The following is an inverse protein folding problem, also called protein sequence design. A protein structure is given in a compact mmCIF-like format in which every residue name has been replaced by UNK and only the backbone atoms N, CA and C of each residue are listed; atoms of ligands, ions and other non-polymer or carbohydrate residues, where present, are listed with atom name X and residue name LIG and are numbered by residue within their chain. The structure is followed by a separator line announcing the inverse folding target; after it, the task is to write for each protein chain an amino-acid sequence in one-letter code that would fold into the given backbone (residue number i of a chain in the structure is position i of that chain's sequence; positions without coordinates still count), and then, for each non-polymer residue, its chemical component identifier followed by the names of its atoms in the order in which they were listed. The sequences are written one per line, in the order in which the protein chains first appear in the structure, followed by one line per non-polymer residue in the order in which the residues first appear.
data_IF_167525963253
#
_entry.id   IF_167525963253
#
_cell.length_a   1.000
_cell.length_b   1.000
_cell.length_c   1.000
_cell.angle_alpha   90.00
_cell.angle_beta   90.00
_cell.angle_gamma   90.00
#
_symmetry.space_group_name_H-M   'P 1'
#
loop_
_entity.id
_entity.type
_entity.pdbx_description
1 polymer ?
#
# COMPACT_ATOMS: atom_id res chain seq x y z
N UNK A 1 19.36 -37.60 20.88
CA UNK A 1 18.26 -37.90 21.85
C UNK A 1 17.22 -36.82 21.15
N UNK A 2 15.86 -37.05 21.05
CA UNK A 2 14.58 -36.47 20.71
C UNK A 2 14.52 -36.23 22.02
N UNK A 3 14.15 -34.55 22.42
CA UNK A 3 13.52 -34.13 23.83
C UNK A 3 12.02 -33.89 22.92
N UNK A 4 11.32 -34.16 24.03
CA UNK A 4 9.73 -34.43 24.02
C UNK A 4 8.76 -34.15 24.91
N UNK A 5 7.72 -33.32 24.89
CA UNK A 5 6.86 -32.85 26.12
C UNK A 5 5.61 -33.91 25.64
N UNK A 6 5.25 -34.72 26.21
CA UNK A 6 3.63 -35.31 25.55
C UNK A 6 3.15 -35.43 26.80
N UNK A 7 1.63 -35.08 26.19
CA UNK A 7 0.35 -35.03 26.29
C UNK A 7 -0.28 -36.37 27.16
N UNK A 8 -1.17 -36.83 27.59
CA UNK A 8 -2.19 -38.27 27.54
C UNK A 8 -2.89 -38.12 26.52
N UNK A 9 -3.06 -37.77 25.55
CA UNK A 9 -3.76 -37.58 24.24
C UNK A 9 -5.20 -37.19 24.27
N UNK A 10 -5.38 -36.12 25.65
CA UNK A 10 -6.87 -35.48 24.86
C UNK A 10 -5.95 -33.76 25.51
N UNK A 11 -5.32 -33.06 26.23
CA UNK A 11 -4.78 -31.83 26.47
C UNK A 11 -3.57 -32.14 27.63
N UNK A 12 -3.08 -30.96 27.00
CA UNK A 12 -1.44 -29.89 27.50
C UNK A 12 -1.75 -28.86 28.08
N UNK A 13 -1.73 -29.12 29.45
CA UNK A 13 -1.64 -27.86 30.08
C UNK A 13 -0.37 -27.47 30.84
N UNK A 14 -0.14 -26.13 30.57
CA UNK A 14 1.45 -25.82 30.91
C UNK A 14 0.98 -24.33 31.85
N UNK A 15 1.16 -24.78 33.60
CA UNK A 15 0.28 -23.47 34.25
C UNK A 15 1.52 -22.90 34.97
N UNK A 16 2.40 -21.64 34.37
CA UNK A 16 3.02 -21.05 35.20
C UNK A 16 2.74 -19.66 35.71
N UNK A 17 3.84 -18.94 36.43
CA UNK A 17 3.40 -17.77 36.25
C UNK A 17 4.05 -16.72 34.98
N UNK A 18 5.17 -17.51 33.91
CA UNK A 18 5.64 -17.30 33.43
C UNK A 18 6.16 -18.04 32.40
N UNK A 19 5.65 -17.97 30.74
CA UNK A 19 6.66 -19.36 30.11
C UNK A 19 6.80 -18.39 29.04
N UNK A 20 8.07 -19.20 28.63
CA UNK A 20 9.01 -18.77 27.88
C UNK A 20 9.65 -19.75 27.26
N UNK A 21 9.03 -19.65 25.41
CA UNK A 21 9.79 -20.52 24.36
C UNK A 21 10.99 -19.98 23.67
N UNK A 22 12.28 -20.37 23.70
CA UNK A 22 13.43 -19.99 23.33
C UNK A 22 13.83 -20.81 22.52
N UNK A 23 13.84 -20.90 21.07
CA UNK A 23 14.24 -22.02 20.11
C UNK A 23 15.12 -21.08 19.14
N UNK A 24 16.19 -21.95 19.21
CA UNK A 24 17.34 -21.27 18.33
C UNK A 24 17.27 -21.49 16.71
N UNK A 25 15.58 -21.85 16.62
CA UNK A 25 15.32 -22.04 15.00
C UNK A 25 14.06 -21.16 15.11
N UNK A 26 12.95 -22.32 14.08
CA UNK A 26 11.32 -22.20 14.26
C UNK A 26 10.78 -22.61 15.52
N UNK A 27 9.67 -21.39 15.75
CA UNK A 27 8.26 -22.40 16.14
C UNK A 27 7.32 -22.74 15.62
N UNK A 28 7.25 -23.40 15.39
CA UNK A 28 5.71 -24.00 14.47
C UNK A 28 4.59 -24.39 15.37
N UNK A 29 3.57 -23.73 15.49
CA UNK A 29 2.31 -23.99 16.15
C UNK A 29 1.48 -24.78 15.14
N UNK A 30 1.21 -26.05 14.81
CA UNK A 30 0.18 -26.37 14.00
C UNK A 30 -0.86 -27.27 15.08
N UNK A 31 -2.11 -26.86 14.87
CA UNK A 31 -3.57 -26.33 15.16
C UNK A 31 -4.48 -27.40 13.60
N UNK A 32 -4.71 -28.84 13.91
CA UNK A 32 -5.70 -29.26 12.98
C UNK A 32 -7.28 -28.99 12.95
N UNK A 33 -6.82 -28.42 14.03
CA UNK A 33 -8.48 -27.51 14.58
C UNK A 33 -8.85 -26.19 13.80
N UNK A 34 -7.61 -25.84 13.00
CA UNK A 34 -7.76 -24.44 11.85
C UNK A 34 -7.44 -23.32 12.87
N UNK A 35 -7.34 -23.40 14.34
CA UNK A 35 -7.74 -21.85 15.07
C UNK A 35 -6.62 -22.37 15.49
N UNK A 36 -5.41 -20.72 15.70
CA UNK A 36 -4.78 -20.50 16.94
C UNK A 36 -5.40 -19.17 18.00
N UNK A 37 -5.42 -19.56 18.83
CA UNK A 37 -6.11 -18.02 19.86
C UNK A 37 -5.03 -17.72 20.84
N UNK A 38 -5.64 -16.56 20.93
CA UNK A 38 -4.89 -15.59 22.17
C UNK A 38 -6.29 -15.32 23.25
N UNK A 39 -6.04 -15.92 24.22
CA UNK A 39 -6.95 -15.69 25.37
C UNK A 39 -6.28 -14.64 26.77
N UNK A 40 -7.28 -13.70 26.80
CA UNK A 40 -7.25 -13.36 28.79
C UNK A 40 -7.97 -13.43 29.54
N UNK A 41 -8.10 -13.81 30.91
CA UNK A 41 -8.88 -14.18 31.76
C UNK A 41 -10.25 -14.98 30.97
N UNK A 42 -9.82 -16.04 30.35
CA UNK A 42 -10.88 -16.91 29.74
C UNK A 42 -11.21 -16.72 28.53
N UNK A 43 -10.96 -15.21 28.05
CA UNK A 43 -12.04 -14.85 26.71
C UNK A 43 -11.10 -14.67 25.94
N UNK A 44 -11.57 -15.22 24.66
CA UNK A 44 -10.83 -15.72 23.39
C UNK A 44 -10.51 -14.37 22.77
N UNK A 45 -9.09 -13.36 22.26
CA UNK A 45 -9.26 -12.12 22.16
C UNK A 45 -9.20 -12.17 20.41
N UNK A 46 -7.85 -12.82 20.26
CA UNK A 46 -7.70 -12.74 18.64
C UNK A 46 -7.33 -14.31 18.53
N UNK A 47 -7.97 -14.51 17.28
CA UNK A 47 -7.19 -15.68 16.22
C UNK A 47 -6.92 -15.47 14.93
N UNK A 48 -5.87 -16.60 14.64
CA UNK A 48 -5.68 -17.07 13.78
C UNK A 48 -6.00 -18.35 13.21
N UNK A 49 -6.67 -18.09 11.96
CA UNK A 49 -7.20 -19.09 11.48
C UNK A 49 -7.56 -19.48 9.57
N UNK A 50 -7.04 -20.88 9.51
CA UNK A 50 -7.00 -20.79 7.95
C UNK A 50 -8.53 -20.75 7.26
N UNK A 51 -8.91 -20.39 6.66
CA UNK A 51 -10.43 -19.99 5.36
C UNK A 51 -10.43 -20.76 3.91
N UNK A 52 -10.48 -21.84 3.48
CA UNK A 52 -9.89 -21.95 2.39
C UNK A 52 -8.40 -21.84 1.63
N UNK A 53 -7.69 -22.01 2.48
CA UNK A 53 -6.14 -21.66 2.23
C UNK A 53 -5.43 -19.71 2.70
N UNK A 54 -6.58 -19.44 3.18
CA UNK A 54 -6.25 -18.01 3.00
C UNK A 54 -6.41 -17.66 5.04
N UNK A 55 -5.04 -17.16 5.09
CA UNK A 55 -5.02 -16.79 6.37
C UNK A 55 -5.90 -15.55 6.99
N UNK A 56 -6.92 -16.09 7.98
CA UNK A 56 -7.52 -15.03 8.69
C UNK A 56 -7.06 -14.73 9.73
N UNK A 57 -6.80 -13.00 10.69
CA UNK A 57 -6.63 -12.58 11.81
C UNK A 57 -7.74 -11.87 12.23
N UNK A 58 -8.32 -12.16 13.09
CA UNK A 58 -9.82 -11.49 13.39
C UNK A 58 -9.55 -11.29 15.14
N UNK A 59 -10.34 -10.12 15.03
CA UNK A 59 -10.71 -10.52 16.41
C UNK A 59 -12.17 -11.40 17.34
N UNK A 60 -11.79 -12.20 17.90
CA UNK A 60 -13.02 -12.86 18.39
C UNK A 60 -14.13 -12.86 19.98
N UNK A 61 -14.19 -11.25 19.68
CA UNK A 61 -15.07 -10.37 20.88
C UNK A 61 -15.89 -9.52 19.44
N UNK A 62 -17.07 -9.67 19.78
CA UNK A 62 -18.11 -8.69 19.24
C UNK A 62 -17.10 -7.11 19.27
N UNK A 63 -17.82 -6.70 18.35
CA UNK A 63 -17.43 -4.87 18.74
C UNK A 63 -16.14 -4.93 18.83
N UNK A 64 -15.44 -5.28 18.24
CA UNK A 64 -14.25 -4.93 18.53
C UNK A 64 -13.49 -4.85 17.81
N UNK A 65 -12.24 -4.04 17.68
CA UNK A 65 -11.25 -3.46 16.74
C UNK A 65 -9.82 -4.35 16.44
N UNK A 66 -9.06 -4.74 15.44
CA UNK A 66 -7.70 -4.68 15.69
C UNK A 66 -6.73 -3.50 15.46
N UNK A 67 -6.14 -2.80 16.17
CA UNK A 67 -5.50 -2.03 16.66
C UNK A 67 -4.06 -1.94 16.44
N UNK A 68 -3.27 -1.53 16.05
CA UNK A 68 -1.73 -1.36 15.68
C UNK A 68 -0.99 0.42 16.34
N UNK A 69 -0.57 -0.13 17.32
CA UNK A 69 0.17 1.40 18.08
C UNK A 69 1.57 1.19 17.97
N UNK A 70 2.22 2.46 18.09
CA UNK A 70 3.76 3.26 18.41
C UNK A 70 4.36 2.18 19.78
N UNK A 71 5.14 2.54 20.18
CA UNK A 71 5.80 1.52 21.42
C UNK A 71 5.05 3.03 22.75
N UNK A 72 4.75 4.45 22.36
CA UNK A 72 4.37 5.39 22.75
C UNK A 72 2.81 5.48 23.23
N UNK A 73 1.85 4.49 22.15
CA UNK A 73 0.64 3.83 22.39
C UNK A 73 -0.44 4.44 21.74
N UNK A 74 0.60 5.32 21.14
CA UNK A 74 -0.10 6.12 19.82
C UNK A 74 -0.69 5.39 18.55
N UNK A 75 -1.89 5.29 18.29
CA UNK A 75 -2.54 4.30 17.58
C UNK A 75 -2.17 4.47 15.62
N UNK A 76 -1.52 3.68 15.22
CA UNK A 76 -1.56 4.32 13.87
C UNK A 76 -2.45 3.40 12.49
N UNK A 77 -3.05 2.41 12.66
CA UNK A 77 -4.22 1.42 12.14
C UNK A 77 -4.71 1.00 12.74
N UNK A 78 -6.06 1.19 12.61
CA UNK A 78 -7.24 0.20 13.00
C UNK A 78 -7.97 -0.20 11.89
N UNK A 79 -8.46 -1.46 11.96
CA UNK A 79 -9.21 -2.13 11.54
C UNK A 79 -10.19 -2.12 12.26
N UNK A 80 -11.52 -1.42 12.13
CA UNK A 80 -12.47 -1.33 12.66
C UNK A 80 -13.85 -2.13 12.62
N UNK A 81 -15.00 -2.75 13.21
CA UNK A 81 -15.53 -3.42 13.64
C UNK A 81 -16.83 -3.09 12.32
N UNK A 82 -17.04 -1.55 11.73
CA UNK A 82 -17.69 -1.10 11.27
C UNK A 82 -16.86 -1.24 10.05
N UNK A 83 -16.19 -2.65 9.16
CA UNK A 83 -16.42 -2.73 8.10
C UNK A 83 -15.10 -1.38 7.16
N UNK A 84 -14.27 -0.84 8.00
CA UNK A 84 -13.82 -0.06 7.09
C UNK A 84 -11.76 -0.30 7.81
N UNK A 85 -10.93 0.26 7.69
CA UNK A 85 -9.31 0.90 8.08
C UNK A 85 -9.58 1.91 8.10
N UNK A 86 -8.75 2.40 9.23
CA UNK A 86 -8.51 3.63 9.77
C UNK A 86 -7.17 3.85 10.12
N UNK A 87 -6.41 5.21 9.27
CA UNK A 87 -5.09 5.07 9.77
C UNK A 87 -5.30 6.88 10.59
N UNK A 88 -4.86 6.75 11.04
CA UNK A 88 -4.69 7.79 12.54
C UNK A 88 -3.56 8.68 12.55
N UNK A 89 -2.78 7.88 11.48
CA UNK A 89 -1.47 8.83 11.08
C UNK A 89 -1.53 8.94 9.52
N UNK A 90 -0.52 9.89 8.96
CA UNK A 90 -0.45 9.30 7.51
C UNK A 90 0.01 8.36 6.69
N UNK A 91 -0.86 8.19 5.84
CA UNK A 91 -0.72 6.65 4.94
C UNK A 91 -0.06 7.58 3.94
N UNK A 92 1.42 7.46 3.57
CA UNK A 92 2.46 7.93 2.72
C UNK A 92 2.67 7.06 1.54
N UNK A 93 2.22 7.60 0.30
CA UNK A 93 2.80 6.59 -0.66
C UNK A 93 4.42 7.62 -1.43
N UNK A 94 5.29 6.98 -0.99
CA UNK A 94 6.52 7.57 -1.38
C UNK A 94 7.02 7.86 -2.82
N UNK A 95 7.39 9.29 -3.21
CA UNK A 95 7.23 9.88 -4.43
C UNK A 95 8.40 9.08 -5.12
N UNK A 96 8.18 8.42 -6.64
CA UNK A 96 9.06 7.74 -7.20
C UNK A 96 9.23 8.40 -8.26
N UNK A 97 11.10 8.69 -8.30
CA UNK A 97 11.61 9.18 -9.58
C UNK A 97 11.56 8.43 -11.04
N UNK A 98 10.67 8.53 -11.45
CA UNK A 98 10.48 8.20 -12.61
C UNK A 98 12.43 8.32 -13.78
N UNK A 99 12.68 7.22 -14.54
CA UNK A 99 14.07 7.22 -15.46
C UNK A 99 13.56 7.93 -16.54
N UNK A 100 14.06 9.44 -16.81
CA UNK A 100 13.95 9.89 -18.27
C UNK A 100 14.26 9.38 -19.36
N UNK A 101 13.38 9.10 -20.24
CA UNK A 101 13.67 8.44 -21.77
C UNK A 101 13.31 8.91 -22.41
N UNK A 102 13.36 8.13 -23.75
CA UNK A 102 12.80 8.53 -25.18
C UNK A 102 11.26 8.54 -25.09
N UNK A 103 10.74 6.91 -23.96
CA UNK A 103 9.97 6.15 -23.42
C UNK A 103 9.61 6.83 -21.95
N UNK A 104 8.88 7.32 -21.11
CA UNK A 104 8.91 7.26 -19.35
C UNK A 104 7.82 6.29 -19.31
N UNK A 105 8.52 4.92 -18.72
CA UNK A 105 7.45 3.92 -18.05
C UNK A 105 7.38 4.36 -16.78
N UNK A 106 6.05 3.60 -16.06
CA UNK A 106 5.39 3.97 -15.13
C UNK A 106 4.89 2.66 -14.51
N UNK A 107 4.60 2.52 -13.14
CA UNK A 107 3.96 1.32 -12.79
C UNK A 107 3.36 1.80 -11.54
N UNK A 108 1.89 1.70 -11.80
CA UNK A 108 1.08 2.42 -10.64
C UNK A 108 1.09 1.73 -9.44
N UNK A 109 0.96 0.67 -9.52
CA UNK A 109 0.90 -0.33 -8.07
C UNK A 109 1.87 -0.09 -7.31
N UNK A 110 3.59 0.51 -7.54
CA UNK A 110 4.65 0.44 -6.96
C UNK A 110 5.08 2.32 -6.94
N UNK A 111 4.30 2.84 -7.47
CA UNK A 111 4.38 3.91 -7.99
C UNK A 111 3.50 5.36 -7.89
N UNK A 112 2.54 5.46 -6.41
CA UNK A 112 1.27 6.03 -7.11
C UNK A 112 1.60 7.41 -7.35
N UNK A 113 2.67 7.72 -6.13
CA UNK A 113 3.03 9.07 -6.68
C UNK A 113 4.48 9.48 -6.82
N UNK A 114 4.34 10.10 -8.39
CA UNK A 114 5.88 9.73 -9.39
C UNK A 114 6.09 11.09 -9.40
N UNK A 115 7.44 11.66 -9.94
CA UNK A 115 7.80 12.73 -11.06
C UNK A 115 8.80 12.17 -11.61
N UNK A 116 8.98 12.86 -12.65
CA UNK A 116 9.96 13.34 -13.91
C UNK A 116 10.10 14.36 -14.07
N UNK A 117 11.43 14.67 -14.18
CA UNK A 117 12.36 15.51 -14.92
C UNK A 117 13.04 15.68 -16.51
N UNK A 118 11.95 15.78 -17.57
CA UNK A 118 12.49 15.96 -18.79
C UNK A 118 13.35 16.54 -19.65
N UNK A 119 14.06 15.76 -20.13
CA UNK A 119 15.61 16.79 -20.56
C UNK A 119 15.63 16.15 -22.11
N UNK A 120 14.35 16.01 -22.31
CA UNK A 120 14.20 16.32 -23.83
C UNK A 120 12.31 16.21 -24.03
N UNK A 121 11.88 15.79 -25.48
CA UNK A 121 10.66 15.49 -25.92
C UNK A 121 10.18 14.31 -25.38
N UNK A 122 9.55 13.45 -24.47
CA UNK A 122 9.49 12.26 -24.20
C UNK A 122 7.63 11.71 -24.75
N UNK A 123 7.17 10.61 -25.17
CA UNK A 123 6.60 9.96 -24.52
C UNK A 123 6.05 8.70 -23.55
N UNK A 124 4.98 9.64 -22.90
CA UNK A 124 4.46 8.93 -21.57
C UNK A 124 3.51 7.29 -21.84
N UNK A 125 4.69 6.17 -21.15
CA UNK A 125 3.54 5.44 -21.53
C UNK A 125 2.20 5.13 -20.77
N UNK A 126 1.72 4.29 -20.94
CA UNK A 126 0.40 3.54 -20.03
C UNK A 126 1.00 3.12 -19.16
N UNK A 127 0.66 3.91 -17.74
CA UNK A 127 0.83 3.63 -16.13
C UNK A 127 0.47 1.88 -16.09
N UNK A 128 1.15 1.26 -16.46
CA UNK A 128 1.20 -0.25 -15.51
C UNK A 128 0.31 -0.40 -14.69
N UNK A 129 -0.13 -2.21 -14.14
CA UNK A 129 -0.35 -2.60 -13.09
C UNK A 129 -1.70 -2.03 -12.14
N UNK A 130 -2.21 -1.07 -12.76
CA UNK A 130 -3.34 -0.26 -12.22
C UNK A 130 -4.61 -0.81 -11.55
N UNK A 131 -5.09 -0.47 -10.12
CA UNK A 131 -6.09 -1.46 -9.80
C UNK A 131 -7.24 -0.48 -10.38
N UNK A 132 -8.18 -1.24 -10.08
CA UNK A 132 -9.39 0.21 -10.85
C UNK A 132 -10.41 0.57 -9.17
N UNK A 133 -10.16 1.83 -9.89
CA UNK A 133 -10.69 2.63 -8.30
C UNK A 133 -9.33 3.61 -7.97
N UNK A 134 -8.18 3.09 -8.24
CA UNK A 134 -6.73 3.67 -8.17
C UNK A 134 -6.51 4.86 -8.62
N UNK A 135 -6.02 5.92 -7.72
CA UNK A 135 -5.54 7.27 -7.85
C UNK A 135 -4.01 7.18 -7.90
N UNK A 136 -3.57 8.25 -8.96
CA UNK A 136 -2.34 8.29 -9.18
C UNK A 136 -1.93 9.81 -9.24
N UNK A 137 -0.66 10.27 -9.15
CA UNK A 137 -0.14 12.00 -9.03
C UNK A 137 1.08 11.59 -9.82
N UNK A 138 1.43 12.29 -10.90
CA UNK A 138 2.20 12.78 -11.51
C UNK A 138 2.98 14.07 -11.89
N UNK A 139 4.01 14.35 -11.24
CA UNK A 139 5.15 15.51 -11.23
C UNK A 139 5.52 15.62 -12.58
N UNK A 140 5.25 16.46 -13.31
CA UNK A 140 5.89 16.53 -14.59
C UNK A 140 7.16 18.14 -14.43
N UNK A 141 8.55 17.80 -14.94
CA UNK A 141 9.06 18.94 -14.63
C UNK A 141 10.36 19.15 -15.56
N UNK A 142 9.75 20.59 -16.04
CA UNK A 142 10.95 21.06 -17.26
C UNK A 142 12.54 21.24 -16.55
N UNK A 143 12.82 20.67 -17.55
CA UNK A 143 15.01 20.78 -17.53
C UNK A 143 15.08 22.56 -17.20
N UNK A 144 16.60 22.86 -16.69
CA UNK A 144 16.96 23.95 -17.27
C UNK A 144 16.93 24.77 -18.63
N UNK A 145 16.81 24.35 -19.69
CA UNK A 145 16.10 24.44 -20.91
C UNK A 145 15.26 25.25 -21.36
N UNK A 146 13.55 24.14 -20.47
CA UNK A 146 12.16 23.99 -20.56
C UNK A 146 12.11 23.79 -22.25
N UNK A 147 10.54 23.81 -22.29
CA UNK A 147 10.46 23.78 -23.46
C UNK A 147 9.54 22.38 -24.11
N UNK A 148 10.24 21.11 -22.81
CA UNK A 148 9.74 20.35 -22.85
C UNK A 148 8.64 19.62 -23.48
N UNK A 149 8.10 18.60 -24.39
CA UNK A 149 6.59 17.48 -24.37
C UNK A 149 6.42 16.81 -24.10
N UNK A 150 4.99 16.14 -23.25
CA UNK A 150 5.00 14.66 -23.38
C UNK A 150 3.88 14.55 -24.53
N UNK A 151 4.12 13.50 -25.49
CA UNK A 151 3.13 12.69 -26.29
C UNK A 151 2.49 11.66 -25.20
N UNK A 152 1.32 11.90 -25.17
CA UNK A 152 0.37 11.53 -23.95
C UNK A 152 -0.09 9.64 -24.45
N UNK A 153 -0.25 8.96 -23.94
CA UNK A 153 -0.23 6.99 -24.10
C UNK A 153 -2.00 7.25 -23.74
N UNK A 154 -2.51 7.16 -25.40
CA UNK A 154 -3.87 6.85 -25.41
C UNK A 154 -4.75 6.04 -24.12
N UNK A 155 -4.25 5.51 -23.60
CA UNK A 155 -4.60 5.28 -21.84
C UNK A 155 -5.15 6.28 -21.32
N UNK A 156 -4.35 7.42 -21.71
CA UNK A 156 -4.80 8.70 -20.97
C UNK A 156 -6.13 9.25 -20.83
N UNK A 157 -7.11 9.78 -20.45
CA UNK A 157 -8.10 10.72 -20.93
C UNK A 157 -8.29 11.83 -20.69
N UNK A 158 -8.58 12.64 -21.38
CA UNK A 158 -8.81 14.76 -20.25
C UNK A 158 -10.02 15.07 -21.29
N UNK A 159 -9.91 15.88 -20.73
CA UNK A 159 -11.46 16.85 -20.83
C UNK A 159 -11.72 16.54 -22.05
N UNK A 160 -12.95 16.77 -22.95
CA UNK A 160 -13.23 16.78 -24.44
C UNK A 160 -11.97 16.53 -25.18
N UNK A 161 -11.23 15.07 -24.65
CA UNK A 161 -10.10 13.73 -25.29
C UNK A 161 -9.30 15.48 -25.70
N UNK A 162 -8.89 16.48 -25.03
CA UNK A 162 -7.52 17.39 -25.43
C UNK A 162 -6.63 17.25 -24.13
N UNK A 163 -5.46 16.58 -24.38
CA UNK A 163 -4.20 16.02 -23.80
C UNK A 163 -4.21 17.42 -23.15
N UNK A 164 -3.19 18.12 -22.24
CA UNK A 164 -2.56 19.56 -21.71
C UNK A 164 -1.56 19.87 -22.38
N UNK A 165 -1.19 20.96 -22.97
CA UNK A 165 0.30 21.38 -22.87
C UNK A 165 0.69 21.83 -21.50
N UNK A 166 2.25 20.81 -21.62
CA UNK A 166 2.49 21.56 -20.70
C UNK A 166 3.60 22.95 -20.63
N UNK A 167 3.84 23.81 -19.27
CA UNK A 167 4.43 24.14 -18.95
C UNK A 167 6.27 24.74 -19.91
N UNK A 168 6.31 26.02 -20.56
CA UNK A 168 7.37 25.61 -21.23
C UNK A 168 8.50 26.12 -20.46
N UNK A 169 8.24 26.83 -19.11
CA UNK A 169 9.44 27.21 -18.32
C UNK A 169 10.20 26.82 -17.96
N UNK A 170 11.25 27.13 -17.64
CA UNK A 170 12.55 26.29 -17.05
C UNK A 170 12.51 25.83 -15.62
N UNK A 171 12.69 24.74 -15.09
CA UNK A 171 12.67 24.48 -14.01
C UNK A 171 11.22 24.37 -13.03
N UNK A 172 10.06 24.97 -14.01
CA UNK A 172 9.01 24.39 -12.80
C UNK A 172 8.24 22.82 -13.83
N UNK A 173 7.46 22.85 -12.49
CA UNK A 173 6.50 21.56 -13.04
C UNK A 173 5.05 21.65 -12.84
N UNK A 174 4.53 20.64 -13.66
CA UNK A 174 3.03 20.52 -13.75
C UNK A 174 2.53 19.07 -13.18
N UNK A 175 1.41 19.35 -12.34
CA UNK A 175 0.99 18.33 -11.76
C UNK A 175 0.08 17.86 -12.35
N UNK A 176 0.15 16.28 -12.25
CA UNK A 176 -1.50 15.91 -13.00
C UNK A 176 -2.13 14.52 -11.77
N UNK A 177 -3.23 14.36 -11.40
CA UNK A 177 -3.83 13.53 -11.09
C UNK A 177 -5.14 12.47 -11.52
N UNK A 178 -4.61 11.67 -11.93
CA UNK A 178 -5.64 10.40 -12.63
C UNK A 178 -6.10 9.57 -11.65
N UNK A 179 -7.32 9.05 -12.03
CA UNK A 179 -8.04 7.87 -11.27
C UNK A 179 -8.41 6.25 -12.42
N UNK A 180 -7.76 5.55 -12.72
CA UNK A 180 -8.21 4.25 -13.05
C UNK A 180 -9.43 3.69 -13.55
N UNK A 181 -10.53 3.90 -14.13
CA UNK A 181 -11.48 2.89 -14.55
C UNK A 181 -11.78 1.06 -14.81
N UNK A 182 -10.29 1.01 -14.89
CA UNK A 182 -9.99 -0.43 -15.20
C UNK A 182 -9.77 -0.69 -16.47
N UNK A 183 -9.57 0.68 -17.55
CA UNK A 183 -9.30 0.56 -19.24
C UNK A 183 -8.69 1.77 -19.10
N UNK A 184 -9.07 3.00 -18.37
CA UNK A 184 -8.05 4.07 -18.75
C UNK A 184 -7.88 4.75 -17.51
N UNK A 185 -7.19 5.95 -17.73
CA UNK A 185 -6.14 7.03 -16.36
C UNK A 185 -7.16 7.98 -16.87
N UNK A 186 -8.38 8.21 -16.00
CA UNK A 186 -9.15 9.53 -16.32
C UNK A 186 -8.54 10.62 -15.69
N UNK A 187 -8.57 11.90 -16.25
CA UNK A 187 -7.65 12.74 -15.20
C UNK A 187 -9.08 13.41 -14.53
N UNK A 188 -8.43 13.56 -13.38
CA UNK A 188 -9.42 14.17 -11.97
C UNK A 188 -8.57 15.58 -11.59
N UNK A 189 -7.77 16.16 -12.07
CA UNK A 189 -7.66 17.34 -12.23
C UNK A 189 -5.55 17.28 -11.94
N UNK A 190 -5.06 19.21 -12.98
CA UNK A 190 -4.09 19.39 -13.19
C UNK A 190 -3.43 20.96 -12.21
N UNK A 191 -2.64 21.28 -11.76
CA UNK A 191 -2.22 21.94 -11.71
C UNK A 191 -0.43 22.41 -12.12
N UNK A 192 -0.38 23.86 -13.44
CA UNK A 192 0.79 24.01 -14.20
C UNK A 192 0.82 25.21 -13.43
N UNK A 193 2.57 25.19 -13.94
CA UNK A 193 3.30 26.44 -13.64
C UNK A 193 3.88 26.05 -12.17
N UNK A 194 4.10 24.94 -11.28
CA UNK A 194 4.19 25.12 -10.44
C UNK A 194 5.65 25.86 -9.95
N UNK A 195 6.29 26.46 -8.91
CA UNK A 195 7.56 26.49 -8.47
C UNK A 195 7.99 25.38 -7.01
N UNK A 196 8.94 24.94 -7.88
CA UNK A 196 9.37 23.81 -7.11
C UNK A 196 10.41 24.18 -5.88
N UNK A 197 10.86 25.07 -5.45
CA UNK A 197 11.70 25.50 -4.60
C UNK A 197 11.34 26.88 -3.70
#
# INVERSE_FOLDING_TARGET
MSEKIEGDGTDLTISANNLTIDAAADITLDADGADIKFADGGTDLLGFANSSSDVVIKPLVNAKDIIFHQYDGTSILEINDGAYAKFTAAAVAPEATLTDGATVSWNALTQQVAKVTLGGNRTLASASSGVTGEFISLLVIQDGTGSRTVTWNAAYEFASDTAPTLTTTANLGDLFVFRYNGSKWLEVGRNLALTLS
#
